data_IF_788314673692
#
_entry.id   IF_788314673692
#
_cell.length_a   1.000
_cell.length_b   1.000
_cell.length_c   1.000
_cell.angle_alpha   90.00
_cell.angle_beta   90.00
_cell.angle_gamma   90.00
#
_symmetry.space_group_name_H-M   'P 1'
#
loop_
_entity.id
_entity.type
_entity.pdbx_description
1 polymer ?
#
# COMPACT_ATOMS: atom_id res chain seq x y z
N UNK A 1 13.98 -28.16 -24.01
CA UNK A 1 12.94 -26.99 -24.77
C UNK A 1 11.36 -27.27 -24.99
N UNK A 2 11.17 -25.53 -24.95
CA UNK A 2 11.60 -23.91 -25.32
C UNK A 2 11.71 -23.72 -23.85
N UNK A 3 11.98 -22.56 -23.52
CA UNK A 3 12.13 -21.29 -22.83
C UNK A 3 10.84 -20.53 -23.49
N UNK A 4 10.38 -19.88 -21.87
CA UNK A 4 9.17 -19.42 -22.17
C UNK A 4 9.46 -17.77 -22.86
N UNK A 5 9.23 -17.28 -24.17
CA UNK A 5 9.38 -16.20 -24.90
C UNK A 5 8.44 -15.06 -24.18
N UNK A 6 8.93 -14.71 -22.81
CA UNK A 6 8.14 -13.82 -22.31
C UNK A 6 9.21 -12.50 -22.76
N UNK A 7 9.83 -12.08 -23.15
CA UNK A 7 11.05 -11.05 -23.43
C UNK A 7 10.31 -10.76 -24.89
N UNK A 8 9.55 -9.93 -25.20
CA UNK A 8 9.25 -9.20 -26.59
C UNK A 8 7.93 -8.69 -27.06
N UNK A 9 6.89 -8.77 -26.24
CA UNK A 9 5.59 -8.99 -26.32
C UNK A 9 5.17 -7.56 -25.81
N UNK A 10 4.97 -6.69 -27.42
CA UNK A 10 4.39 -5.58 -26.35
C UNK A 10 3.03 -5.75 -26.23
N UNK A 11 2.14 -4.68 -25.71
CA UNK A 11 0.61 -4.65 -25.04
C UNK A 11 -0.10 -4.59 -26.14
N UNK A 12 0.17 -5.21 -27.24
CA UNK A 12 -0.65 -5.05 -28.14
C UNK A 12 -1.70 -6.20 -28.51
N UNK A 13 -2.84 -6.24 -29.23
CA UNK A 13 -4.03 -6.69 -28.75
C UNK A 13 -3.96 -8.31 -29.30
N UNK A 14 -3.11 -8.64 -30.39
CA UNK A 14 -2.18 -9.93 -31.01
C UNK A 14 -1.73 -10.80 -29.57
N UNK A 15 -0.84 -10.35 -28.78
CA UNK A 15 -0.36 -10.48 -27.97
C UNK A 15 -1.42 -10.63 -26.66
N UNK A 16 -2.24 -9.83 -26.54
CA UNK A 16 -3.39 -10.44 -25.63
C UNK A 16 -4.20 -11.82 -25.82
N UNK A 17 -4.44 -11.82 -27.22
CA UNK A 17 -4.85 -12.49 -27.43
C UNK A 17 -4.34 -14.09 -28.10
N UNK A 18 -3.34 -13.89 -28.25
CA UNK A 18 -2.49 -15.70 -28.15
C UNK A 18 -1.99 -16.23 -26.62
N UNK A 19 -1.97 -14.92 -25.69
CA UNK A 19 -1.82 -15.32 -24.18
C UNK A 19 -2.66 -15.57 -24.08
N UNK A 20 -4.13 -15.86 -24.24
CA UNK A 20 -5.41 -16.29 -23.81
C UNK A 20 -5.79 -17.44 -24.76
N UNK A 21 -5.16 -17.76 -25.97
CA UNK A 21 -5.22 -19.15 -26.22
C UNK A 21 -4.27 -19.84 -25.58
N UNK A 22 -3.25 -19.83 -25.60
CA UNK A 22 -1.96 -20.48 -24.53
C UNK A 22 -2.78 -21.03 -23.11
N UNK A 23 -3.18 -19.59 -22.46
CA UNK A 23 -4.14 -20.39 -21.22
C UNK A 23 -5.16 -21.22 -21.61
N UNK A 24 -6.19 -21.24 -22.26
CA UNK A 24 -7.21 -22.09 -22.74
C UNK A 24 -6.03 -23.75 -22.63
N UNK A 25 -5.32 -23.81 -23.85
CA UNK A 25 -5.12 -25.05 -24.04
C UNK A 25 -4.51 -25.12 -22.91
N UNK A 26 -3.68 -24.98 -22.10
CA UNK A 26 -2.97 -25.06 -20.81
C UNK A 26 -3.91 -25.59 -19.92
N UNK A 27 -5.20 -24.77 -19.71
CA UNK A 27 -6.72 -25.46 -18.96
C UNK A 27 -6.73 -26.27 -19.32
N UNK A 28 -7.18 -26.56 -20.28
CA UNK A 28 -8.14 -28.12 -21.03
C UNK A 28 -9.30 -28.09 -20.33
N UNK A 29 -10.02 -29.06 -19.87
CA UNK A 29 -10.93 -29.25 -19.57
C UNK A 29 -11.04 -28.91 -17.72
N UNK A 30 -9.75 -28.42 -17.48
CA UNK A 30 -10.24 -27.83 -15.68
C UNK A 30 -10.30 -26.73 -15.45
N UNK A 31 -10.46 -25.99 -14.51
CA UNK A 31 -10.96 -24.70 -13.52
C UNK A 31 -9.61 -24.66 -12.42
N UNK A 32 -9.37 -23.15 -13.45
CA UNK A 32 -7.89 -22.72 -12.47
C UNK A 32 -8.14 -21.37 -12.23
N UNK A 33 -7.93 -21.02 -10.88
CA UNK A 33 -7.69 -19.75 -10.34
C UNK A 33 -6.09 -19.05 -10.03
N UNK A 34 -6.07 -17.94 -10.70
CA UNK A 34 -4.95 -17.30 -10.69
C UNK A 34 -5.75 -16.17 -9.83
N UNK A 35 -4.49 -16.25 -8.62
CA UNK A 35 -5.23 -15.11 -7.73
C UNK A 35 -3.45 -13.69 -7.92
N UNK A 36 -3.80 -12.29 -8.05
CA UNK A 36 -2.82 -11.66 -7.82
C UNK A 36 -3.29 -10.96 -6.27
N UNK A 37 -1.91 -10.42 -6.03
CA UNK A 37 -1.72 -9.47 -4.63
C UNK A 37 -1.64 -8.91 -4.84
N UNK A 38 -1.57 -7.63 -5.89
CA UNK A 38 -1.38 -5.96 -6.22
C UNK A 38 -2.37 -5.41 -6.35
N UNK A 39 -2.57 -4.18 -5.25
CA UNK A 39 -3.57 -2.97 -6.06
C UNK A 39 -3.48 -2.69 -7.41
N UNK A 40 -1.97 -2.62 -7.92
CA UNK A 40 -2.08 -2.21 -9.69
C UNK A 40 -2.54 -3.00 -10.57
N UNK A 41 -2.60 -4.04 -9.78
CA UNK A 41 -2.70 -5.18 -11.30
C UNK A 41 -3.83 -5.35 -11.01
N UNK A 42 -5.18 -5.56 -9.77
CA UNK A 42 -6.30 -5.47 -9.55
C UNK A 42 -7.04 -3.86 -10.89
N UNK A 43 -6.44 -3.30 -10.38
CA UNK A 43 -6.53 -1.53 -11.32
C UNK A 43 -6.78 -2.29 -13.17
N UNK A 44 -5.59 -2.63 -13.19
CA UNK A 44 -4.99 -3.11 -14.50
C UNK A 44 -6.31 -3.88 -14.88
N UNK A 45 -6.31 -5.07 -14.62
CA UNK A 45 -7.18 -5.94 -14.53
C UNK A 45 -8.70 -5.90 -14.76
N UNK A 46 -8.88 -4.63 -14.19
CA UNK A 46 -10.36 -4.33 -13.72
C UNK A 46 -10.10 -2.86 -15.34
N UNK A 47 -9.12 -2.06 -15.34
CA UNK A 47 -9.43 -0.88 -16.58
C UNK A 47 -9.35 -1.80 -17.97
N UNK A 48 -8.55 -2.80 -17.96
CA UNK A 48 -8.61 -3.58 -19.28
C UNK A 48 -9.42 -4.32 -19.82
N UNK A 49 -10.25 -4.80 -18.50
CA UNK A 49 -11.24 -5.37 -18.80
C UNK A 49 -11.27 -7.04 -18.82
N UNK A 50 -9.94 -7.90 -18.16
CA UNK A 50 -9.05 -8.89 -18.87
C UNK A 50 -9.68 -9.87 -18.46
N UNK A 51 -10.65 -9.98 -17.20
CA UNK A 51 -11.35 -11.04 -16.84
C UNK A 51 -12.45 -11.36 -18.31
N UNK A 52 -12.50 -10.32 -18.81
CA UNK A 52 -14.27 -10.82 -19.98
C UNK A 52 -13.21 -11.31 -20.87
N UNK A 53 -11.37 -11.64 -21.22
CA UNK A 53 -10.83 -11.99 -22.13
C UNK A 53 -10.47 -13.00 -22.26
N UNK A 54 -10.52 -13.79 -20.57
CA UNK A 54 -10.01 -14.90 -20.29
C UNK A 54 -11.36 -15.75 -20.44
N UNK A 55 -10.16 -17.36 -21.42
CA UNK A 55 -10.91 -18.29 -21.33
C UNK A 55 -11.81 -19.11 -20.55
N UNK A 56 -12.96 -19.64 -20.86
CA UNK A 56 -13.74 -20.40 -19.93
C UNK A 56 -13.23 -21.67 -18.98
N UNK A 57 -13.54 -21.63 -18.20
CA UNK A 57 -12.39 -21.91 -16.76
C UNK A 57 -11.26 -21.02 -16.37
N UNK A 58 -10.46 -20.56 -16.71
CA UNK A 58 -9.33 -19.79 -16.26
C UNK A 58 -10.68 -18.32 -15.32
N UNK A 59 -10.13 -18.59 -14.11
CA UNK A 59 -10.12 -17.19 -13.25
C UNK A 59 -9.07 -16.32 -12.45
N UNK A 60 -9.30 -15.05 -12.78
CA UNK A 60 -8.52 -14.19 -11.96
C UNK A 60 -8.89 -13.42 -10.32
N UNK A 61 -9.03 -13.70 -9.66
CA UNK A 61 -9.11 -13.50 -8.17
C UNK A 61 -8.16 -12.70 -7.87
N UNK A 62 -8.42 -11.52 -7.02
CA UNK A 62 -7.83 -10.40 -6.89
C UNK A 62 -7.87 -10.77 -5.25
N UNK A 63 -6.50 -10.79 -4.59
CA UNK A 63 -6.53 -10.53 -3.42
C UNK A 63 -6.18 -9.68 -2.37
N UNK A 64 -5.37 -10.18 -1.26
CA UNK A 64 -5.20 -8.77 -0.31
C UNK A 64 -3.53 -7.60 -0.79
N UNK A 65 -3.78 -7.75 -2.07
CA UNK A 65 -3.24 -6.38 -2.46
C UNK A 65 -2.91 -4.82 -2.22
N UNK A 66 -3.53 -4.51 -0.85
CA UNK A 66 -3.32 -3.14 -0.76
C UNK A 66 -3.48 -3.47 0.97
N UNK A 67 -2.09 -2.62 1.20
CA UNK A 67 -1.45 -2.41 2.25
C UNK A 67 -2.18 -1.89 3.66
N UNK A 68 -3.29 -0.96 3.36
CA UNK A 68 -4.41 0.20 3.88
C UNK A 68 -5.53 -0.77 3.86
N UNK A 69 -5.88 -1.89 3.13
CA UNK A 69 -7.42 -2.70 3.48
C UNK A 69 -6.91 -3.46 4.28
N UNK A 70 -5.71 -4.10 4.57
CA UNK A 70 -5.43 -5.47 5.59
C UNK A 70 -4.66 -5.00 6.60
N UNK A 71 -4.78 -3.67 6.84
CA UNK A 71 -4.40 -2.98 8.11
C UNK A 71 -5.56 -3.52 9.22
N UNK A 72 -5.13 -3.67 10.30
CA UNK A 72 -6.13 -4.38 11.50
C UNK A 72 -6.01 -3.09 12.54
N UNK A 73 -7.62 -3.45 12.67
CA UNK A 73 -8.64 -2.34 13.32
C UNK A 73 -8.08 -1.97 14.74
N UNK A 74 -6.99 -2.98 15.61
CA UNK A 74 -6.57 -2.32 16.90
C UNK A 74 -5.03 -1.91 16.62
N UNK A 75 -4.86 -1.38 15.14
CA UNK A 75 -3.18 -1.23 14.29
C UNK A 75 -3.86 0.69 14.30
N UNK A 76 -5.05 0.14 13.73
CA UNK A 76 -5.91 2.06 13.42
C UNK A 76 -5.88 2.73 15.17
N UNK A 77 -6.57 1.83 15.86
CA UNK A 77 -6.86 2.12 16.99
C UNK A 77 -5.65 2.75 18.17
N UNK A 78 -4.28 1.95 17.81
CA UNK A 78 -3.41 2.40 18.19
C UNK A 78 -2.51 3.99 17.47
N UNK A 79 -2.63 3.85 16.28
CA UNK A 79 -2.84 5.46 15.48
C UNK A 79 -3.72 6.40 16.07
N UNK A 80 -5.00 6.45 16.32
CA UNK A 80 -5.56 7.10 17.18
C UNK A 80 -5.12 7.40 18.64
N UNK A 81 -4.93 7.08 19.42
CA UNK A 81 -4.17 6.98 20.50
C UNK A 81 -3.01 7.52 20.67
N UNK A 82 -2.51 7.88 19.57
CA UNK A 82 -1.10 8.13 19.32
C UNK A 82 -1.42 10.02 18.54
N UNK A 83 -2.70 9.99 17.59
CA UNK A 83 -2.92 11.31 17.86
C UNK A 83 -4.15 11.92 18.64
N UNK A 84 -3.96 11.37 20.06
CA UNK A 84 -4.54 12.39 20.98
C UNK A 84 -4.19 12.90 21.94
N UNK A 85 -2.54 12.20 21.77
CA UNK A 85 -1.31 12.79 22.74
C UNK A 85 -1.35 14.34 22.41
N UNK A 86 -1.30 15.23 23.15
CA UNK A 86 -0.77 16.66 23.22
C UNK A 86 0.28 17.26 22.34
N UNK A 87 0.82 16.30 22.61
CA UNK A 87 2.57 16.44 22.14
C UNK A 87 3.49 15.88 21.25
N UNK A 88 2.11 15.10 20.34
CA UNK A 88 2.93 14.07 18.96
C UNK A 88 1.77 15.12 17.76
N UNK A 89 2.94 15.15 16.71
CA UNK A 89 1.69 15.24 15.66
C UNK A 89 2.40 13.82 14.69
N UNK A 90 1.24 13.27 14.32
CA UNK A 90 1.04 12.15 13.60
C UNK A 90 1.16 12.64 12.21
N UNK A 91 2.09 11.83 11.42
CA UNK A 91 2.06 11.85 10.07
C UNK A 91 1.50 10.77 9.66
N UNK A 92 1.04 10.74 8.47
CA UNK A 92 0.69 9.66 7.29
C UNK A 92 0.26 9.33 6.16
N UNK A 93 0.05 8.32 5.16
CA UNK A 93 -0.06 8.76 4.02
C UNK A 93 -1.61 9.19 3.47
N UNK A 94 -2.02 9.46 2.81
CA UNK A 94 -3.56 10.14 3.01
C UNK A 94 -4.40 9.45 2.51
N UNK A 95 -4.27 8.21 1.53
CA UNK A 95 -4.99 6.84 1.93
C UNK A 95 -5.58 6.32 3.27
N UNK A 96 -4.50 6.41 4.25
CA UNK A 96 -4.92 6.04 5.51
C UNK A 96 -6.37 6.58 6.42
N UNK A 97 -6.13 7.96 6.31
CA UNK A 97 -6.97 9.13 6.89
C UNK A 97 -8.37 8.75 7.24
N UNK A 98 -9.15 8.47 5.86
CA UNK A 98 -10.61 8.16 6.37
C UNK A 98 -10.56 6.51 6.44
N UNK A 99 -9.82 5.80 6.90
CA UNK A 99 -9.98 4.30 7.23
C UNK A 99 -10.91 3.63 8.82
N UNK A 100 -11.85 3.34 8.59
CA UNK A 100 -12.63 3.46 9.87
C UNK A 100 -11.50 2.48 11.23
N UNK A 101 -11.27 3.12 12.49
CA UNK A 101 -10.76 2.63 13.67
C UNK A 101 -12.05 1.74 14.18
N UNK A 102 -11.75 1.53 15.41
CA UNK A 102 -13.00 0.87 16.21
C UNK A 102 -14.16 1.83 16.46
N UNK A 103 -13.76 3.20 16.37
CA UNK A 103 -15.22 4.31 16.99
C UNK A 103 -14.75 5.22 15.98
N UNK A 104 -13.75 5.61 15.40
CA UNK A 104 -13.30 6.89 15.36
C UNK A 104 -12.36 7.30 13.35
N UNK A 105 -12.19 8.03 12.91
CA UNK A 105 -11.24 8.09 11.59
C UNK A 105 -10.19 8.98 12.13
N UNK A 106 -8.62 9.11 11.43
CA UNK A 106 -7.60 9.85 11.68
C UNK A 106 -8.48 11.43 11.32
N UNK A 107 -9.20 11.29 10.17
CA UNK A 107 -9.98 12.85 9.38
C UNK A 107 -10.93 13.29 10.60
N UNK A 108 -11.50 12.49 11.31
CA UNK A 108 -12.50 13.15 12.68
C UNK A 108 -11.49 12.96 13.73
N UNK A 109 -10.61 12.88 14.48
CA UNK A 109 -9.81 12.99 15.44
C UNK A 109 -8.91 14.48 14.98
N UNK A 110 -8.59 14.97 13.64
CA UNK A 110 -8.33 15.37 12.99
C UNK A 110 -9.20 17.27 12.85
N UNK A 111 -10.23 16.29 12.91
CA UNK A 111 -11.49 17.60 12.83
C UNK A 111 -11.40 17.83 14.47
N UNK A 112 -11.32 16.91 15.59
CA UNK A 112 -11.60 17.30 16.99
C UNK A 112 -10.24 18.32 17.57
N UNK A 113 -9.12 18.22 16.59
CA UNK A 113 -8.39 19.27 16.88
C UNK A 113 -6.94 18.44 17.35
N UNK A 114 -6.88 17.12 16.73
CA UNK A 114 -5.78 16.26 16.89
C UNK A 114 -4.48 16.95 15.77
N UNK A 115 -3.56 16.55 15.84
CA UNK A 115 -2.14 17.17 15.04
C UNK A 115 -1.88 16.27 14.80
N UNK A 116 -2.55 15.82 13.24
CA UNK A 116 -2.31 14.76 11.98
C UNK A 116 -1.90 15.69 10.85
N UNK A 117 -0.74 15.56 10.20
CA UNK A 117 -0.19 15.66 9.04
C UNK A 117 -0.37 14.71 7.62
N UNK A 118 -0.53 14.69 6.77
CA UNK A 118 -0.77 14.21 5.66
C UNK A 118 0.70 14.19 4.76
N UNK A 119 1.52 13.52 4.30
CA UNK A 119 2.61 13.29 4.11
C UNK A 119 2.54 12.44 2.73
N UNK A 120 3.35 12.64 1.71
CA UNK A 120 3.78 11.94 0.55
C UNK A 120 4.88 10.85 0.28
N UNK A 121 5.55 11.17 1.41
CA UNK A 121 6.69 10.22 1.43
C UNK A 121 6.97 10.40 2.87
N UNK A 122 7.54 9.01 3.17
CA UNK A 122 8.33 9.15 4.53
C UNK A 122 9.96 9.79 4.54
N UNK A 123 10.56 10.62 3.94
CA UNK A 123 10.96 11.97 4.24
C UNK A 123 10.74 12.78 4.46
N UNK A 124 9.60 13.07 3.96
CA UNK A 124 8.61 14.29 4.16
C UNK A 124 8.21 14.29 6.02
N UNK A 125 8.13 12.97 6.33
CA UNK A 125 8.02 13.24 7.55
C UNK A 125 9.45 13.72 8.53
N UNK A 126 10.06 13.18 8.20
CA UNK A 126 11.78 13.71 8.58
C UNK A 126 12.13 15.03 8.55
N UNK A 127 11.46 16.12 7.81
CA UNK A 127 11.47 17.15 7.24
C UNK A 127 10.75 17.84 8.04
N UNK A 128 9.18 17.32 8.48
CA UNK A 128 8.01 17.72 9.21
C UNK A 128 8.83 17.60 10.80
N UNK A 129 9.46 16.62 10.92
CA UNK A 129 10.10 16.37 12.65
C UNK A 129 11.16 17.53 12.81
N UNK A 130 11.78 17.78 11.46
CA UNK A 130 13.17 18.85 11.56
C UNK A 130 12.30 19.96 11.73
N UNK A 131 11.25 20.17 11.26
CA UNK A 131 10.79 21.48 11.01
C UNK A 131 10.39 22.26 12.60
N UNK A 132 9.77 21.25 13.36
CA UNK A 132 8.92 21.54 14.60
C UNK A 132 9.77 20.22 15.67
N UNK A 133 11.17 20.80 16.10
CA UNK A 133 11.83 20.42 17.17
C UNK A 133 11.41 19.99 18.89
N UNK A 134 9.97 21.01 18.70
CA UNK A 134 9.31 20.45 20.21
C UNK A 134 8.35 19.46 20.48
N UNK A 135 8.12 18.71 19.21
CA UNK A 135 7.05 18.26 19.08
C UNK A 135 8.04 16.60 18.94
N UNK A 136 6.65 15.36 19.34
CA UNK A 136 7.03 14.15 18.66
C UNK A 136 6.51 13.83 17.21
N UNK A 137 7.64 13.94 16.38
CA UNK A 137 6.56 13.51 15.00
C UNK A 137 6.50 12.11 15.01
N UNK A 138 5.50 11.25 15.01
CA UNK A 138 5.13 9.70 14.63
C UNK A 138 4.61 9.40 13.05
N UNK A 139 5.66 8.94 12.56
CA UNK A 139 5.38 8.24 11.21
C UNK A 139 4.56 7.33 11.58
N UNK A 140 3.46 7.05 10.82
CA UNK A 140 2.68 5.72 10.52
C UNK A 140 3.26 4.84 9.65
N UNK A 141 4.12 4.08 9.58
CA UNK A 141 4.60 2.97 8.56
C UNK A 141 4.17 2.20 8.25
N UNK A 142 3.10 1.68 7.04
CA UNK A 142 2.30 0.89 6.33
C UNK A 142 2.86 1.10 4.93
N UNK A 143 2.61 -0.08 4.64
CA UNK A 143 3.27 -0.67 3.38
C UNK A 143 3.79 -2.22 3.16
N UNK A 144 3.37 -2.83 2.74
CA UNK A 144 4.39 -4.12 2.13
C UNK A 144 5.78 -3.77 1.41
N UNK A 145 6.70 -4.95 0.96
CA UNK A 145 8.27 -4.90 0.61
C UNK A 145 8.38 -3.51 -0.14
N UNK A 146 7.30 -3.20 -0.52
CA UNK A 146 7.65 -1.86 -1.18
C UNK A 146 8.21 -0.97 -0.86
N UNK A 147 7.38 -0.48 0.29
CA UNK A 147 7.32 0.47 0.86
C UNK A 147 8.46 0.75 2.18
N UNK A 148 8.10 -0.45 2.99
CA UNK A 148 9.22 -0.86 4.11
C UNK A 148 10.49 -0.06 4.50
N UNK A 149 11.50 -0.86 2.76
CA UNK A 149 12.73 -0.43 2.51
C UNK A 149 12.67 1.65 2.79
N UNK A 150 11.49 1.75 2.01
CA UNK A 150 11.66 3.18 2.32
C UNK A 150 11.66 4.33 3.35
N UNK A 151 10.69 3.71 4.25
CA UNK A 151 10.43 3.97 5.64
C UNK A 151 11.79 3.66 6.38
N UNK A 152 12.92 2.84 6.29
CA UNK A 152 13.78 2.10 6.90
C UNK A 152 14.88 3.44 6.28
N UNK A 153 14.71 3.51 5.11
CA UNK A 153 15.97 4.48 4.48
C UNK A 153 15.76 6.06 5.79
N UNK A 154 13.94 6.77 5.87
CA UNK A 154 13.98 7.67 6.43
C UNK A 154 14.27 7.58 7.83
N UNK A 155 14.42 6.42 8.42
CA UNK A 155 15.21 6.32 9.69
C UNK A 155 16.43 6.46 9.60
N UNK A 156 17.09 6.53 8.81
CA UNK A 156 18.62 6.21 8.31
C UNK A 156 19.17 7.82 8.13
N UNK A 157 17.73 8.44 7.43
CA UNK A 157 18.13 9.66 6.91
C UNK A 157 18.14 10.97 8.18
N UNK A 158 16.66 10.59 9.00
CA UNK A 158 16.62 10.71 10.19
C UNK A 158 18.09 11.30 11.59
N UNK A 159 18.39 9.66 11.54
CA UNK A 159 19.36 9.69 12.07
C UNK A 159 20.58 10.55 11.76
N UNK A 160 21.27 10.22 10.62
CA UNK A 160 22.29 11.33 9.82
C UNK A 160 22.20 12.53 9.90
N UNK A 161 20.57 12.95 10.01
CA UNK A 161 20.77 14.38 9.82
C UNK A 161 20.43 15.49 11.45
N UNK A 162 20.51 14.12 12.67
CA UNK A 162 20.30 14.76 14.15
C UNK A 162 19.19 14.83 14.15
N UNK A 163 17.84 13.95 13.87
CA UNK A 163 16.43 14.36 14.10
C UNK A 163 16.60 13.58 14.92
N UNK A 164 16.18 14.31 16.32
CA UNK A 164 15.92 12.83 17.26
C UNK A 164 14.37 12.83 17.89
N UNK A 165 13.29 13.60 17.61
CA UNK A 165 11.97 13.77 17.48
C UNK A 165 11.36 13.06 16.34
N UNK A 166 11.52 12.22 15.79
CA UNK A 166 10.74 11.40 14.93
C UNK A 166 11.39 9.59 15.09
N UNK A 167 10.06 9.28 15.08
CA UNK A 167 9.64 7.70 15.18
C UNK A 167 8.60 7.46 14.31
N UNK A 168 8.66 6.23 14.06
CA UNK A 168 7.72 5.62 12.95
C UNK A 168 7.05 4.50 13.96
N UNK A 169 5.73 4.37 13.97
CA UNK A 169 4.44 3.66 14.11
C UNK A 169 4.72 2.53 13.17
N UNK A 170 5.21 1.39 13.41
CA UNK A 170 5.28 0.23 12.46
C UNK A 170 4.50 -0.03 12.73
N UNK A 171 3.25 -0.37 11.34
CA UNK A 171 2.38 -1.20 10.97
C UNK A 171 2.45 -2.18 9.62
N UNK A 172 3.85 -2.50 9.10
CA UNK A 172 4.11 -3.03 7.72
C UNK A 172 3.72 -4.35 7.93
N UNK A 173 3.40 -4.92 6.24
CA UNK A 173 2.93 -6.40 6.91
C UNK A 173 3.68 -7.23 5.39
#
# INVERSE_FOLDING_TARGET
>A
MSEPRLAGRTGDAEDVRAAAADLAAAAGDRTLSYMEVCGTHTMAIARHGLRQLLPDGVRLVSGPGCPVCVIAIGDLDRAVAYARLPEVTLATFGDLVRVPASRTTLAEERAAGADVKVVYSALDAVDLAAAVPERQVVFIGIGFETTAPTVAAALIAARDRGVRNFSVLSLHK
#
